data_IF_448751824832
#
_entry.id   IF_448751824832
#
_cell.length_a   1.000
_cell.length_b   1.000
_cell.length_c   1.000
_cell.angle_alpha   90.00
_cell.angle_beta   90.00
_cell.angle_gamma   90.00
#
_symmetry.space_group_name_H-M   'P 1'
#
loop_
_entity.id
_entity.type
_entity.pdbx_description
1 polymer ?
#
# COMPACT_ATOMS: atom_id res chain seq x y z
N UNK A 1 -9.46 -26.98 -15.79
CA UNK A 1 -10.79 -26.01 -15.49
C UNK A 1 -10.17 -24.97 -14.30
N UNK A 2 -10.81 -23.86 -15.21
CA UNK A 2 -10.48 -22.65 -13.82
C UNK A 2 -11.80 -22.51 -13.68
N UNK A 3 -12.49 -22.55 -12.38
CA UNK A 3 -13.76 -22.68 -12.40
C UNK A 3 -14.33 -20.99 -11.55
N UNK A 4 -14.95 -20.68 -11.62
CA UNK A 4 -15.56 -19.29 -11.69
C UNK A 4 -17.21 -18.90 -10.72
N UNK A 5 -16.56 -19.49 -9.41
CA UNK A 5 -17.96 -19.68 -8.73
C UNK A 5 -18.12 -18.09 -8.03
N UNK A 6 -19.28 -17.72 -8.09
CA UNK A 6 -19.88 -16.17 -7.47
C UNK A 6 -21.62 -16.27 -7.69
N UNK A 7 -21.89 -14.92 -6.97
CA UNK A 7 -23.35 -15.07 -7.08
C UNK A 7 -23.79 -14.08 -8.35
N UNK A 8 -25.39 -14.24 -8.93
CA UNK A 8 -25.49 -13.66 -10.13
C UNK A 8 -25.43 -12.15 -10.13
N UNK A 9 -25.48 -11.95 -9.11
CA UNK A 9 -25.23 -10.15 -8.50
C UNK A 9 -24.14 -9.52 -8.66
N UNK A 10 -23.28 -10.42 -7.99
CA UNK A 10 -21.69 -9.79 -9.02
C UNK A 10 -21.23 -10.34 -10.18
N UNK A 11 -22.18 -10.51 -11.02
CA UNK A 11 -21.84 -10.69 -12.55
C UNK A 11 -21.06 -9.71 -13.43
N UNK A 12 -21.57 -8.78 -12.90
CA UNK A 12 -20.87 -7.45 -13.43
C UNK A 12 -19.28 -6.80 -12.85
N UNK A 13 -18.97 -7.74 -12.09
CA UNK A 13 -17.41 -7.81 -11.14
C UNK A 13 -16.86 -9.47 -12.08
N UNK A 14 -17.55 -10.15 -12.11
CA UNK A 14 -16.81 -11.40 -12.15
C UNK A 14 -17.20 -11.52 -13.59
N UNK A 15 -17.89 -11.18 -14.48
CA UNK A 15 -17.59 -11.23 -16.38
C UNK A 15 -16.58 -10.73 -17.05
N UNK A 16 -16.19 -9.89 -16.67
CA UNK A 16 -14.70 -9.18 -16.82
C UNK A 16 -13.50 -9.91 -16.83
N UNK A 17 -13.66 -10.63 -15.63
CA UNK A 17 -12.24 -11.80 -15.21
C UNK A 17 -12.55 -12.85 -15.91
N UNK A 18 -13.82 -13.08 -15.82
CA UNK A 18 -13.81 -14.54 -17.09
C UNK A 18 -13.49 -14.70 -18.38
N UNK A 19 -14.05 -13.11 -18.89
CA UNK A 19 -13.58 -12.64 -20.33
C UNK A 19 -12.14 -12.54 -20.25
N UNK A 20 -11.55 -11.98 -19.39
CA UNK A 20 -9.70 -11.90 -19.60
C UNK A 20 -9.21 -13.21 -19.47
N UNK A 21 -9.55 -14.17 -18.50
CA UNK A 21 -9.02 -15.43 -18.23
C UNK A 21 -9.69 -16.25 -19.99
N UNK A 22 -10.87 -15.93 -20.55
CA UNK A 22 -10.72 -16.93 -21.53
C UNK A 22 -10.05 -16.52 -22.73
N UNK A 23 -10.08 -15.02 -22.85
CA UNK A 23 -8.99 -14.54 -24.01
C UNK A 23 -7.53 -15.28 -23.31
N UNK A 24 -6.80 -15.35 -22.47
CA UNK A 24 -5.94 -15.70 -21.63
C UNK A 24 -5.81 -16.99 -22.04
N UNK A 25 -6.87 -18.23 -21.39
CA UNK A 25 -6.23 -19.21 -21.61
C UNK A 25 -6.79 -20.32 -22.21
N UNK A 26 -8.25 -19.88 -23.35
CA UNK A 26 -9.01 -20.34 -23.50
C UNK A 26 -10.47 -20.29 -23.17
N UNK A 27 -11.39 -20.06 -23.75
CA UNK A 27 -12.75 -20.42 -23.32
C UNK A 27 -12.93 -21.61 -22.32
N UNK A 28 -12.72 -22.60 -23.55
CA UNK A 28 -12.92 -24.13 -23.01
C UNK A 28 -12.78 -23.84 -21.45
N UNK A 29 -11.31 -23.62 -21.35
CA UNK A 29 -10.76 -23.67 -19.56
C UNK A 29 -11.50 -23.13 -18.95
N UNK A 30 -12.18 -22.48 -18.99
CA UNK A 30 -13.03 -21.15 -18.04
C UNK A 30 -14.12 -21.40 -17.87
N UNK A 31 -14.50 -22.46 -16.98
CA UNK A 31 -16.10 -22.35 -16.36
C UNK A 31 -16.42 -21.05 -15.96
N UNK A 32 -17.56 -20.76 -16.53
CA UNK A 32 -18.26 -19.04 -16.43
C UNK A 32 -19.53 -19.36 -16.59
N UNK A 33 -21.04 -19.51 -15.59
CA UNK A 33 -22.13 -19.73 -16.13
C UNK A 33 -22.67 -19.22 -17.01
N UNK A 34 -22.04 -17.95 -17.45
CA UNK A 34 -22.87 -17.28 -18.52
C UNK A 34 -22.91 -17.85 -20.11
N UNK A 35 -21.74 -18.63 -19.84
CA UNK A 35 -21.60 -19.20 -21.56
C UNK A 35 -21.34 -20.80 -21.66
N UNK A 36 -21.13 -21.42 -20.22
CA UNK A 36 -21.01 -22.92 -19.83
C UNK A 36 -22.12 -23.23 -19.31
N UNK A 37 -23.51 -22.91 -18.96
CA UNK A 37 -24.61 -22.90 -19.33
C UNK A 37 -25.57 -22.60 -20.04
N UNK A 38 -26.42 -23.32 -20.65
CA UNK A 38 -26.98 -22.69 -21.76
C UNK A 38 -28.37 -23.23 -21.93
N UNK A 39 -29.86 -22.30 -22.13
CA UNK A 39 -31.10 -22.87 -22.05
C UNK A 39 -31.50 -24.45 -22.33
N UNK A 40 -31.43 -25.18 -21.45
CA UNK A 40 -31.73 -26.75 -22.13
C UNK A 40 -30.88 -28.11 -21.37
N UNK A 41 -29.37 -27.11 -20.92
CA UNK A 41 -28.98 -27.86 -20.09
C UNK A 41 -29.24 -28.46 -18.86
N UNK A 42 -28.96 -29.31 -18.54
CA UNK A 42 -29.06 -29.48 -16.50
C UNK A 42 -28.25 -29.02 -16.01
N UNK A 43 -28.39 -27.64 -14.85
CA UNK A 43 -27.77 -26.76 -14.17
C UNK A 43 -26.47 -27.72 -13.51
N UNK A 44 -26.77 -28.85 -13.27
CA UNK A 44 -26.59 -29.32 -11.80
C UNK A 44 -25.30 -30.42 -12.61
N UNK A 45 -25.81 -30.46 -13.76
CA UNK A 45 -24.48 -32.12 -14.44
C UNK A 45 -23.70 -30.96 -14.96
N UNK A 46 -23.99 -29.89 -15.86
CA UNK A 46 -23.04 -29.24 -16.12
C UNK A 46 -21.91 -28.47 -15.07
N UNK A 47 -22.57 -28.28 -13.67
CA UNK A 47 -21.68 -27.81 -12.61
C UNK A 47 -20.87 -28.94 -12.23
N UNK A 48 -21.08 -30.43 -12.27
CA UNK A 48 -20.58 -31.38 -11.50
C UNK A 48 -19.08 -31.87 -13.09
N UNK A 49 -19.59 -31.39 -14.42
CA UNK A 49 -18.76 -31.37 -15.40
C UNK A 49 -17.25 -30.32 -15.23
N UNK A 50 -17.77 -29.52 -15.05
CA UNK A 50 -17.03 -28.02 -14.49
C UNK A 50 -15.68 -28.56 -13.43
N UNK A 51 -16.66 -28.78 -12.18
CA UNK A 51 -15.91 -29.58 -10.53
C UNK A 51 -14.76 -30.50 -11.43
N UNK A 52 -15.60 -31.52 -11.97
CA UNK A 52 -14.80 -32.84 -12.01
C UNK A 52 -13.24 -32.85 -12.60
N UNK A 53 -13.44 -31.71 -13.10
CA UNK A 53 -11.80 -31.37 -14.01
C UNK A 53 -11.14 -29.90 -13.29
N UNK A 54 -11.95 -29.31 -12.49
CA UNK A 54 -11.60 -28.32 -11.20
C UNK A 54 -10.07 -28.24 -10.99
N UNK A 55 -9.12 -27.29 -11.43
CA UNK A 55 -7.82 -27.37 -10.60
C UNK A 55 -7.55 -26.12 -9.97
N UNK A 56 -8.76 -24.84 -10.22
CA UNK A 56 -8.67 -23.67 -9.83
C UNK A 56 -10.33 -23.28 -10.08
N UNK A 57 -10.28 -23.35 -8.44
CA UNK A 57 -11.54 -22.96 -7.70
C UNK A 57 -11.73 -21.90 -7.24
N UNK A 58 -12.16 -20.21 -7.94
CA UNK A 58 -12.45 -19.18 -7.49
C UNK A 58 -13.68 -19.04 -7.31
N UNK A 59 -13.63 -18.88 -5.66
CA UNK A 59 -14.87 -18.24 -5.19
C UNK A 59 -15.22 -16.76 -4.99
N UNK A 60 -16.30 -16.44 -5.20
CA UNK A 60 -16.20 -14.80 -5.07
C UNK A 60 -16.85 -14.50 -4.14
N UNK A 61 -16.51 -14.32 -3.07
CA UNK A 61 -17.03 -13.77 -1.95
C UNK A 61 -17.62 -12.56 -2.07
N UNK A 62 -18.75 -12.23 -1.65
CA UNK A 62 -19.50 -10.88 -1.29
C UNK A 62 -20.70 -10.84 -0.35
N UNK A 63 -21.44 -10.16 0.21
CA UNK A 63 -22.72 -10.11 0.80
C UNK A 63 -23.46 -11.21 0.18
N UNK A 64 -23.91 -10.74 -1.18
CA UNK A 64 -24.65 -11.74 -1.57
C UNK A 64 -24.41 -12.82 -1.60
N UNK A 65 -23.14 -13.28 -2.12
CA UNK A 65 -23.18 -14.71 -2.17
C UNK A 65 -22.49 -15.75 -0.52
N UNK A 66 -22.66 -14.79 0.38
CA UNK A 66 -22.77 -14.93 2.11
C UNK A 66 -24.42 -15.14 2.50
N UNK A 67 -25.30 -14.61 2.15
CA UNK A 67 -26.75 -14.62 2.37
C UNK A 67 -27.30 -15.89 1.56
N UNK A 68 -26.34 -16.28 -0.07
CA UNK A 68 -26.64 -17.22 -0.69
C UNK A 68 -26.24 -18.51 0.34
N UNK A 69 -26.78 -19.57 0.42
CA UNK A 69 -26.11 -20.96 1.29
C UNK A 69 -24.95 -21.20 1.07
N UNK A 70 -24.05 -20.26 -0.50
CA UNK A 70 -22.64 -21.10 -0.81
C UNK A 70 -21.55 -20.96 0.49
N UNK A 71 -21.94 -20.58 1.76
CA UNK A 71 -20.82 -20.81 2.07
C UNK A 71 -20.58 -21.39 3.46
N UNK A 72 -21.62 -22.34 3.25
CA UNK A 72 -21.80 -23.80 4.54
C UNK A 72 -20.63 -24.44 4.13
N UNK A 73 -20.34 -25.44 5.65
CA UNK A 73 -19.20 -26.10 5.69
C UNK A 73 -19.42 -27.22 4.66
N UNK A 74 -21.12 -27.73 4.52
CA UNK A 74 -21.16 -28.95 3.71
C UNK A 74 -20.92 -28.37 2.27
N UNK A 75 -21.17 -27.17 1.96
CA UNK A 75 -20.49 -26.68 0.47
C UNK A 75 -19.37 -26.63 0.57
N UNK A 76 -18.22 -26.51 0.84
CA UNK A 76 -16.60 -26.80 0.67
C UNK A 76 -16.30 -28.59 0.93
N UNK A 77 -16.79 -29.03 1.43
CA UNK A 77 -16.96 -30.98 1.62
C UNK A 77 -17.56 -31.28 0.11
N UNK A 78 -18.57 -30.43 -0.20
CA UNK A 78 -19.08 -31.11 -1.65
C UNK A 78 -17.92 -30.86 -2.79
N UNK A 79 -17.58 -29.96 -2.56
CA UNK A 79 -15.98 -29.19 -4.26
C UNK A 79 -14.97 -29.97 -3.85
N UNK A 80 -14.77 -30.62 -2.43
CA UNK A 80 -13.67 -30.86 -2.09
C UNK A 80 -13.82 -32.41 -2.80
N UNK A 81 -14.99 -33.26 -2.37
CA UNK A 81 -15.80 -34.31 -3.30
C UNK A 81 -15.56 -34.16 -4.84
N UNK A 82 -16.42 -33.06 -4.77
CA UNK A 82 -16.49 -33.30 -6.77
C UNK A 82 -15.30 -32.94 -7.62
N UNK A 83 -14.22 -32.35 -6.90
CA UNK A 83 -12.73 -32.43 -7.23
C UNK A 83 -11.88 -33.50 -6.95
N UNK A 84 -12.09 -34.41 -6.66
CA UNK A 84 -11.45 -35.60 -6.00
C UNK A 84 -10.22 -34.90 -5.21
N UNK A 85 -10.60 -33.65 -4.42
CA UNK A 85 -9.19 -33.09 -3.78
C UNK A 85 -8.04 -32.82 -4.39
N UNK A 86 -8.17 -31.97 -5.89
CA UNK A 86 -7.52 -31.54 -6.81
C UNK A 86 -7.29 -30.64 -6.78
N UNK A 87 -8.53 -29.86 -7.13
CA UNK A 87 -8.75 -28.23 -7.06
C UNK A 87 -8.05 -27.82 -5.71
N UNK A 88 -7.49 -26.71 -6.05
CA UNK A 88 -7.25 -25.47 -5.26
C UNK A 88 -8.19 -24.29 -5.02
N UNK A 89 -8.98 -24.31 -3.79
CA UNK A 89 -10.28 -23.47 -3.76
C UNK A 89 -9.27 -22.10 -2.89
N UNK A 90 -9.56 -20.75 -3.80
CA UNK A 90 -8.95 -19.78 -3.35
C UNK A 90 -10.35 -18.22 -3.08
N UNK A 91 -10.52 -18.09 -2.29
CA UNK A 91 -11.39 -16.97 -2.17
C UNK A 91 -11.32 -15.59 -2.67
N UNK A 92 -11.77 -15.17 -2.97
CA UNK A 92 -11.87 -14.03 -3.57
C UNK A 92 -13.17 -12.42 -3.04
N UNK A 93 -12.36 -12.08 -2.03
CA UNK A 93 -13.29 -10.95 -1.80
C UNK A 93 -13.79 -8.96 -2.59
N UNK A 94 -15.05 -9.54 -2.49
CA UNK A 94 -15.42 -8.27 -3.79
C UNK A 94 -16.32 -7.11 -3.01
N UNK A 95 -16.42 -7.50 -1.77
CA UNK A 95 -16.86 -6.23 -1.16
C UNK A 95 -16.60 -5.93 0.51
N UNK A 96 -16.92 -5.31 1.44
CA UNK A 96 -16.50 -4.87 2.64
C UNK A 96 -17.34 -6.19 3.57
N UNK A 97 -17.73 -7.23 3.30
CA UNK A 97 -18.08 -8.52 3.62
C UNK A 97 -16.53 -9.08 4.68
N UNK A 98 -17.18 -9.47 5.64
CA UNK A 98 -16.04 -10.27 6.82
C UNK A 98 -15.77 -11.50 6.10
N UNK A 99 -15.25 -12.07 5.86
CA UNK A 99 -14.56 -13.46 5.43
C UNK A 99 -14.84 -14.30 6.61
N UNK A 100 -15.76 -15.09 6.29
CA UNK A 100 -16.31 -16.47 7.29
C UNK A 100 -14.85 -16.96 7.74
N UNK A 101 -15.07 -17.15 8.75
CA UNK A 101 -13.72 -18.30 9.29
C UNK A 101 -13.15 -19.52 8.77
N UNK A 102 -13.77 -20.31 8.29
CA UNK A 102 -13.53 -21.45 7.28
C UNK A 102 -12.96 -20.75 5.96
N UNK A 103 -13.24 -19.68 5.02
CA UNK A 103 -12.13 -19.03 4.42
C UNK A 103 -10.96 -18.23 4.83
N UNK A 104 -11.00 -18.17 5.77
CA UNK A 104 -9.56 -17.65 6.74
C UNK A 104 -8.88 -18.39 6.90
N UNK A 105 -9.41 -19.52 6.53
CA UNK A 105 -7.97 -20.75 6.66
C UNK A 105 -6.79 -20.33 5.30
N UNK A 106 -7.07 -20.06 4.95
CA UNK A 106 -6.72 -19.91 3.30
C UNK A 106 -6.52 -18.10 3.18
N UNK A 107 -5.42 -18.01 2.75
CA UNK A 107 -5.13 -16.45 1.50
C UNK A 107 -6.28 -16.19 0.59
N UNK A 108 -7.04 -15.51 0.83
CA UNK A 108 -7.85 -15.21 -0.46
C UNK A 108 -7.07 -14.15 -0.68
N UNK A 109 -8.08 -13.42 -2.16
CA UNK A 109 -7.68 -12.17 -3.06
C UNK A 109 -7.98 -11.20 -2.64
N UNK A 110 -8.16 -10.00 -2.38
CA UNK A 110 -8.69 -8.81 -2.24
C UNK A 110 -8.91 -8.00 -3.04
N UNK A 111 -10.21 -8.18 -4.00
CA UNK A 111 -10.56 -6.90 -5.03
C UNK A 111 -10.82 -5.78 -4.47
N UNK A 112 -11.48 -5.67 -3.46
CA UNK A 112 -12.46 -4.85 -2.78
C UNK A 112 -11.27 -3.72 -1.90
N UNK A 113 -9.95 -4.19 -1.92
CA UNK A 113 -9.18 -3.14 -0.47
C UNK A 113 -7.93 -3.09 -1.19
N UNK A 114 -7.49 -3.89 -2.23
CA UNK A 114 -6.71 -3.51 -3.44
C UNK A 114 -6.62 -3.24 -4.85
N UNK A 115 -7.83 -3.18 -5.37
CA UNK A 115 -8.53 -2.42 -6.29
C UNK A 115 -8.58 -4.06 -7.52
N UNK A 116 -9.48 -3.81 -8.62
CA UNK A 116 -9.68 -4.52 -9.85
C UNK A 116 -8.31 -5.63 -10.33
N UNK A 117 -7.54 -4.52 -11.05
CA UNK A 117 -6.44 -4.97 -11.54
C UNK A 117 -5.14 -5.86 -10.93
N UNK A 118 -5.26 -5.44 -9.24
CA UNK A 118 -4.75 -6.04 -8.54
C UNK A 118 -5.40 -7.70 -8.26
N UNK A 119 -5.83 -7.90 -8.40
CA UNK A 119 -6.76 -9.19 -7.92
C UNK A 119 -7.04 -9.68 -9.13
N UNK A 120 -6.89 -8.98 -10.22
CA UNK A 120 -6.98 -9.81 -11.70
C UNK A 120 -5.68 -10.09 -11.76
N UNK A 121 -4.29 -9.38 -11.85
CA UNK A 121 -3.31 -9.95 -11.54
C UNK A 121 -2.83 -11.11 -10.56
N UNK A 122 -3.57 -10.82 -9.21
CA UNK A 122 -2.93 -12.52 -8.58
C UNK A 122 -3.75 -13.76 -9.22
N UNK A 123 -4.98 -13.45 -9.56
CA UNK A 123 -5.52 -14.57 -10.27
C UNK A 123 -4.99 -15.21 -11.36
N UNK A 124 -4.18 -14.25 -12.27
CA UNK A 124 -3.29 -14.90 -12.92
C UNK A 124 -2.09 -15.27 -12.73
N UNK A 125 -1.06 -15.20 -11.46
CA UNK A 125 -0.33 -15.34 -11.23
C UNK A 125 -0.67 -16.80 -10.21
N UNK A 126 -1.69 -16.99 -9.88
CA UNK A 126 -1.81 -18.26 -9.40
C UNK A 126 -2.40 -19.56 -10.34
N UNK A 127 -3.05 -19.33 -11.19
CA UNK A 127 -3.51 -20.14 -12.39
C UNK A 127 -2.03 -20.50 -13.05
N UNK A 128 -1.26 -19.68 -13.35
CA UNK A 128 0.47 -19.62 -13.33
C UNK A 128 1.44 -20.68 -12.15
N UNK A 129 1.10 -20.91 -11.27
CA UNK A 129 1.68 -20.94 -10.24
C UNK A 129 3.23 -20.21 -10.08
N UNK A 130 2.46 -18.64 -10.10
CA UNK A 130 3.86 -17.76 -9.88
C UNK A 130 3.38 -17.44 -8.51
N UNK A 131 4.65 -16.88 -7.84
CA UNK A 131 4.63 -16.13 -6.29
C UNK A 131 3.51 -14.42 -6.88
N UNK A 132 2.64 -14.86 -6.20
CA UNK A 132 1.64 -13.41 -5.88
C UNK A 132 2.51 -12.28 -5.28
N UNK A 133 3.99 -12.22 -4.34
CA UNK A 133 4.42 -11.24 -3.99
C UNK A 133 4.65 -10.25 -5.02
N UNK A 134 4.34 -9.05 -5.15
CA UNK A 134 4.60 -7.81 -5.71
C UNK A 134 5.92 -7.33 -4.73
N UNK A 135 7.16 -7.20 -4.78
CA UNK A 135 8.13 -6.22 -4.02
C UNK A 135 7.45 -5.04 -4.72
N UNK A 136 6.97 -4.07 -3.80
CA UNK A 136 6.60 -2.96 -3.93
C UNK A 136 8.05 -2.28 -3.61
N UNK A 137 8.44 -1.33 -4.61
CA UNK A 137 9.28 -0.40 -4.40
C UNK A 137 8.87 0.84 -3.28
N UNK A 138 8.29 0.41 -2.06
CA UNK A 138 8.21 1.43 -1.31
C UNK A 138 9.24 1.73 -0.30
N UNK A 139 10.11 2.45 -0.13
CA UNK A 139 11.51 2.38 1.19
C UNK A 139 10.37 2.90 1.68
N UNK A 140 10.61 1.93 2.99
CA UNK A 140 9.87 2.86 4.49
C UNK A 140 11.37 4.01 4.95
N UNK A 141 9.89 5.34 5.08
CA UNK A 141 10.98 6.23 5.36
C UNK A 141 10.85 6.72 7.04
N UNK A 142 11.97 6.38 8.00
CA UNK A 142 11.66 5.78 9.11
C UNK A 142 11.90 7.21 9.94
N UNK A 143 12.83 8.45 9.38
CA UNK A 143 12.24 9.57 9.71
C UNK A 143 10.87 10.64 9.83
N UNK A 144 10.57 10.90 10.25
CA UNK A 144 9.69 12.25 10.06
C UNK A 144 9.63 13.28 10.68
N UNK A 145 9.39 14.55 9.84
CA UNK A 145 9.49 16.08 10.48
C UNK A 145 7.85 15.97 11.18
N UNK A 146 7.71 17.13 12.50
CA UNK A 146 6.61 17.62 12.84
C UNK A 146 6.55 18.79 12.62
N UNK A 147 6.02 19.67 12.19
CA UNK A 147 5.58 20.86 12.07
C UNK A 147 4.74 21.05 13.87
N UNK A 148 5.05 21.68 15.01
CA UNK A 148 4.62 21.95 16.34
C UNK A 148 3.41 23.09 16.27
N UNK A 149 2.84 23.36 16.87
CA UNK A 149 1.49 24.47 17.21
C UNK A 149 2.74 25.48 17.92
N UNK A 150 2.44 26.76 17.26
CA UNK A 150 2.84 27.80 17.23
C UNK A 150 2.29 28.78 17.23
N UNK A 151 2.22 30.15 18.72
CA UNK A 151 1.13 30.61 18.32
C UNK A 151 1.86 32.08 17.60
N UNK A 152 3.18 32.08 17.44
CA UNK A 152 3.60 33.07 16.81
C UNK A 152 3.55 32.63 15.05
N UNK A 153 3.40 33.55 14.28
CA UNK A 153 3.36 33.79 12.73
C UNK A 153 4.67 33.30 12.04
N UNK A 154 5.65 34.09 12.99
CA UNK A 154 6.81 34.27 12.28
C UNK A 154 8.35 32.89 12.80
N UNK A 155 7.80 32.18 13.52
CA UNK A 155 8.65 30.96 13.85
C UNK A 155 7.96 29.81 13.63
N UNK A 156 8.95 28.99 12.80
CA UNK A 156 8.23 27.23 13.00
C UNK A 156 8.83 26.56 13.96
N UNK A 157 8.19 25.89 14.85
CA UNK A 157 8.94 24.96 15.42
C UNK A 157 8.64 23.64 15.31
N UNK A 158 9.61 22.25 14.80
CA UNK A 158 9.77 21.74 14.22
C UNK A 158 10.17 20.23 15.10
N UNK A 159 9.72 19.30 14.90
CA UNK A 159 10.67 18.16 15.26
C UNK A 159 10.96 16.97 14.58
N UNK A 160 12.02 16.25 14.18
CA UNK A 160 12.46 15.29 13.41
C UNK A 160 12.84 14.22 14.35
N UNK A 161 11.46 13.00 14.27
CA UNK A 161 11.66 12.20 15.16
C UNK A 161 12.10 10.61 14.14
N UNK A 162 12.83 9.60 14.67
CA UNK A 162 12.80 8.36 14.17
C UNK A 162 11.51 7.66 14.84
N UNK A 163 10.84 6.86 13.93
CA UNK A 163 9.73 6.57 14.46
C UNK A 163 9.75 4.65 15.14
N UNK A 164 10.40 4.05 13.82
CA UNK A 164 10.79 2.63 14.01
C UNK A 164 12.16 2.01 14.81
N UNK A 165 12.83 2.84 14.48
CA UNK A 165 14.52 2.34 14.57
C UNK A 165 15.53 3.30 14.74
N UNK A 166 16.86 2.97 15.34
CA UNK A 166 17.41 4.27 15.74
C UNK A 166 18.06 4.68 13.69
N UNK A 167 18.57 5.96 13.89
CA UNK A 167 19.24 6.53 12.68
C UNK A 167 20.31 6.88 13.40
N UNK A 168 21.44 6.10 13.03
CA UNK A 168 23.11 6.22 13.55
C UNK A 168 23.30 7.78 12.91
N UNK A 169 23.39 8.03 11.44
CA UNK A 169 23.17 9.47 11.11
C UNK A 169 22.16 10.81 11.38
N UNK A 170 22.36 11.38 12.14
CA UNK A 170 21.87 12.82 12.41
C UNK A 170 21.93 14.00 11.44
N UNK A 171 22.18 13.49 10.40
CA UNK A 171 22.12 14.93 9.55
C UNK A 171 21.12 15.87 8.87
N UNK A 172 20.74 16.64 8.83
CA UNK A 172 18.91 17.35 8.52
C UNK A 172 19.53 18.88 7.68
N UNK A 173 18.78 18.80 6.91
CA UNK A 173 18.60 20.26 6.27
C UNK A 173 17.28 20.75 6.13
N UNK A 174 17.38 22.13 7.27
CA UNK A 174 16.31 22.58 7.03
C UNK A 174 15.72 23.58 5.74
N UNK A 175 15.16 22.95 4.77
CA UNK A 175 15.24 23.88 3.37
C UNK A 175 13.79 25.35 3.83
N UNK A 176 14.51 26.25 2.89
CA UNK A 176 14.07 27.67 2.75
C UNK A 176 14.17 28.18 1.71
N UNK A 177 13.18 29.46 1.08
CA UNK A 177 13.98 30.28 0.20
C UNK A 177 14.32 31.53 0.48
N UNK A 178 14.21 31.45 1.49
CA UNK A 178 14.84 32.94 2.13
C UNK A 178 16.59 33.00 2.38
N UNK A 179 17.28 33.85 2.18
CA UNK A 179 18.76 33.88 2.04
C UNK A 179 18.98 34.14 3.93
N UNK A 180 20.87 34.32 3.52
CA UNK A 180 20.86 33.73 4.81
C UNK A 180 21.29 34.59 5.73
N UNK A 181 20.61 35.99 5.54
CA UNK A 181 20.42 37.56 6.53
C UNK A 181 19.45 37.19 6.81
N UNK A 182 18.09 36.90 6.19
CA UNK A 182 16.99 36.76 6.09
C UNK A 182 16.18 35.58 7.73
N UNK A 183 17.17 34.08 7.54
CA UNK A 183 16.35 33.76 8.43
C UNK A 183 17.43 32.88 9.32
N UNK A 184 16.85 32.66 10.92
CA UNK A 184 17.58 32.00 11.37
C UNK A 184 17.20 30.57 12.01
N UNK A 185 18.07 29.14 11.50
CA UNK A 185 17.70 28.25 12.13
C UNK A 185 18.50 28.07 13.42
N UNK A 186 17.97 27.16 14.48
CA UNK A 186 18.71 26.67 15.43
C UNK A 186 17.70 24.83 16.15
N UNK A 187 18.58 24.55 16.32
CA UNK A 187 18.39 23.27 17.09
C UNK A 187 18.46 23.74 18.58
N UNK A 188 17.21 23.21 19.28
CA UNK A 188 16.97 23.42 20.78
C UNK A 188 17.11 22.48 21.75
N UNK A 189 17.34 21.50 21.52
CA UNK A 189 17.84 20.01 22.34
C UNK A 189 19.12 19.57 22.39
N UNK A 190 19.68 20.37 21.46
CA UNK A 190 21.17 19.55 20.99
C UNK A 190 22.60 20.94 21.22
N UNK A 191 23.32 20.48 21.79
CA UNK A 191 24.55 21.76 22.26
C UNK A 191 26.36 21.42 21.81
N UNK A 192 26.25 20.12 21.37
CA UNK A 192 27.11 19.63 19.92
C UNK A 192 26.55 19.20 18.63
N UNK A 193 26.85 20.05 17.89
CA UNK A 193 26.36 20.09 16.30
C UNK A 193 26.96 21.02 15.48
N UNK A 194 27.01 20.69 14.24
CA UNK A 194 27.33 21.58 13.22
C UNK A 194 26.76 22.22 12.61
N UNK A 195 26.74 23.76 12.35
CA UNK A 195 25.66 24.20 11.57
C UNK A 195 26.54 24.49 10.46
N UNK A 196 25.69 24.83 8.99
CA UNK A 196 25.60 25.77 7.77
C UNK A 196 24.55 26.05 7.20
N UNK A 197 25.02 27.45 6.79
CA UNK A 197 23.93 27.79 5.42
C UNK A 197 24.64 27.18 4.45
N UNK A 198 23.61 26.53 3.55
CA UNK A 198 23.44 25.79 2.16
C UNK A 198 23.31 26.79 1.63
N UNK A 199 23.67 27.45 -0.08
CA UNK A 199 22.96 27.45 -1.02
C UNK A 199 22.75 26.39 -2.48
N UNK A 200 21.48 26.71 -3.05
CA UNK A 200 21.45 25.91 -3.89
C UNK A 200 21.39 24.56 -4.17
N UNK A 201 20.86 24.32 -2.67
CA UNK A 201 20.36 22.72 -2.58
C UNK A 201 19.58 22.10 -3.26
N UNK A 202 19.33 21.20 -3.68
CA UNK A 202 18.67 20.61 -4.83
C UNK A 202 17.59 19.57 -3.85
N UNK A 203 16.37 20.12 -4.13
CA UNK A 203 15.16 19.63 -2.98
C UNK A 203 14.48 18.63 -3.95
N UNK A 204 14.36 18.40 -5.04
CA UNK A 204 13.67 17.71 -5.43
C UNK A 204 13.47 18.08 -7.22
N UNK A 205 13.43 17.20 -8.28
CA UNK A 205 12.70 17.67 -9.86
C UNK A 205 13.23 18.87 -9.77
N UNK A 206 14.56 19.19 -9.84
CA UNK A 206 14.99 20.28 -10.35
C UNK A 206 15.05 21.46 -9.65
N UNK A 207 13.98 21.33 -9.13
CA UNK A 207 14.16 22.84 -7.72
C UNK A 207 15.25 22.85 -7.15
N UNK A 208 15.82 24.20 -7.09
CA UNK A 208 16.87 24.63 -6.26
C UNK A 208 16.07 25.87 -5.27
N UNK A 209 16.57 25.64 -3.58
CA UNK A 209 16.68 26.34 -2.61
C UNK A 209 17.77 26.30 -1.91
N UNK A 210 17.72 27.44 -0.51
CA UNK A 210 18.28 27.44 0.25
C UNK A 210 17.64 26.54 1.25
N UNK A 211 19.41 26.09 2.44
CA UNK A 211 19.31 25.35 3.36
C UNK A 211 19.94 25.62 4.20
N UNK A 212 19.18 25.36 5.56
CA UNK A 212 20.06 25.08 7.12
C UNK A 212 20.89 24.09 7.51
N UNK A 213 22.24 23.52 7.15
CA UNK A 213 22.45 22.16 7.41
C UNK A 213 22.87 21.87 8.85
N UNK A 214 22.61 20.87 9.66
CA UNK A 214 22.85 20.62 10.88
C UNK A 214 23.39 19.23 11.13
N UNK A 215 24.28 19.19 11.51
CA UNK A 215 25.70 18.06 11.71
C UNK A 215 25.23 17.45 13.28
N UNK A 216 24.52 16.28 13.76
CA UNK A 216 24.06 16.34 15.31
C UNK A 216 24.91 15.22 15.88
N UNK A 217 25.80 15.24 16.75
CA UNK A 217 26.37 13.93 16.80
C UNK A 217 25.81 12.78 17.59
N UNK A 218 25.10 12.91 18.15
CA UNK A 218 23.98 12.09 18.50
C UNK A 218 23.21 11.75 17.52
N UNK A 219 22.90 10.03 17.29
CA UNK A 219 22.00 9.31 16.17
C UNK A 219 20.34 10.29 16.86
N UNK A 220 19.57 9.73 16.20
CA UNK A 220 18.02 10.15 16.04
C UNK A 220 17.28 8.53 16.85
N UNK A 221 16.90 9.02 17.27
CA UNK A 221 16.67 7.83 18.04
C UNK A 221 15.42 7.52 18.42
N UNK A 222 14.31 6.74 18.31
CA UNK A 222 12.59 6.64 18.74
C UNK A 222 12.54 7.53 20.19
N UNK A 223 11.57 8.31 20.64
CA UNK A 223 11.65 8.75 21.56
C UNK A 223 12.06 10.05 21.95
N UNK A 224 13.16 10.23 21.66
CA UNK A 224 14.24 11.35 21.57
C UNK A 224 14.53 12.07 20.24
N UNK A 225 13.37 12.78 20.38
CA UNK A 225 13.23 14.04 19.00
C UNK A 225 14.19 14.66 18.95
N UNK A 226 14.55 15.27 17.45
CA UNK A 226 15.64 16.35 17.65
C UNK A 226 14.79 17.14 16.92
N UNK A 227 15.04 18.64 17.78
CA UNK A 227 14.14 19.99 17.80
C UNK A 227 14.97 21.52 17.19
N UNK A 228 13.93 21.73 16.25
CA UNK A 228 14.53 23.18 15.48
C UNK A 228 13.45 24.07 16.02
N UNK A 229 14.46 25.47 15.50
CA UNK A 229 13.45 26.04 15.23
C UNK A 229 13.19 27.04 14.01
N UNK A 230 12.68 27.17 13.42
CA UNK A 230 13.19 28.03 11.78
C UNK A 230 12.45 29.04 11.81
N UNK A 231 13.01 30.57 12.01
CA UNK A 231 11.87 31.67 12.04
C UNK A 231 12.79 33.28 10.85
N UNK A 232 11.76 34.05 10.60
CA UNK A 232 12.46 35.43 9.75
C UNK A 232 13.33 36.09 11.23
N UNK A 233 14.18 36.75 10.52
CA UNK A 233 15.39 37.87 11.04
C UNK A 233 14.75 38.97 10.52
N UNK A 234 14.16 38.80 9.49
CA UNK A 234 13.41 40.29 8.72
C UNK A 234 11.98 40.73 9.24
N UNK A 235 11.37 41.62 8.46
CA UNK A 235 9.67 41.43 8.00
C UNK A 235 9.15 40.66 6.95
N UNK A 236 10.45 39.87 6.26
CA UNK A 236 10.32 39.49 5.01
C UNK A 236 9.44 37.98 5.93
N UNK A 237 8.05 37.31 5.26
CA UNK A 237 7.86 36.00 5.71
C UNK A 237 8.89 35.04 6.00
N UNK A 238 8.62 33.65 6.44
CA UNK A 238 9.71 32.71 6.62
C UNK A 238 8.72 32.04 5.13
N UNK A 239 9.50 31.39 4.33
CA UNK A 239 9.07 30.39 3.28
C UNK A 239 9.88 29.49 3.58
N UNK A 240 9.46 28.29 4.49
CA UNK A 240 9.90 27.35 4.59
C UNK A 240 9.22 25.97 3.53
N UNK A 241 10.08 25.30 3.08
CA UNK A 241 10.00 24.62 2.25
C UNK A 241 9.65 22.82 2.28
N UNK A 242 10.76 22.35 3.45
CA UNK A 242 10.68 21.29 4.02
C UNK A 242 11.68 20.70 4.72
N UNK A 243 11.88 19.43 5.27
CA UNK A 243 13.53 18.53 5.82
C UNK A 243 13.61 17.72 4.69
N UNK A 244 15.12 17.78 4.68
CA UNK A 244 15.81 16.80 4.10
C UNK A 244 16.76 16.30 5.57
N UNK A 245 17.46 14.62 4.82
CA UNK A 245 18.13 13.77 5.59
C UNK A 245 19.25 13.56 5.02
N UNK A 246 20.41 13.11 5.23
CA UNK A 246 21.25 12.14 5.10
C UNK A 246 20.97 11.11 4.80
N UNK A 247 21.13 10.48 3.74
CA UNK A 247 20.81 8.64 3.76
C UNK A 247 22.10 8.42 2.99
N UNK A 248 23.04 8.97 2.77
CA UNK A 248 24.93 8.22 2.44
C UNK A 248 25.07 9.19 2.43
N UNK A 249 26.50 9.18 1.80
CA UNK A 249 27.94 10.68 1.76
C UNK A 249 27.37 11.61 1.35
N UNK A 250 26.77 11.62 -0.01
CA UNK A 250 26.08 12.64 -0.91
C UNK A 250 24.76 12.43 -1.72
N UNK A 251 24.33 11.47 -0.93
CA UNK A 251 22.97 11.20 -1.33
C UNK A 251 22.05 11.82 0.62
N UNK A 252 20.66 12.35 -0.43
CA UNK A 252 20.30 13.05 0.60
C UNK A 252 18.87 13.15 -0.03
N UNK A 253 17.62 12.62 1.17
CA UNK A 253 16.40 11.97 0.94
C UNK A 253 15.59 13.24 1.83
N UNK A 254 14.19 13.72 0.56
CA UNK A 254 13.24 14.23 1.39
C UNK A 254 12.26 13.33 2.64
N UNK A 255 12.43 14.39 4.09
CA UNK A 255 11.60 13.57 4.94
C UNK A 255 9.68 14.36 5.16
N UNK A 256 9.31 13.06 5.06
CA UNK A 256 8.07 13.63 5.55
C UNK A 256 7.55 14.37 6.39
N UNK A 257 6.88 15.36 6.06
CA UNK A 257 6.18 16.06 7.36
C UNK A 257 4.95 16.24 7.84
N UNK A 258 4.22 15.98 8.85
CA UNK A 258 3.30 15.83 9.55
C UNK A 258 2.79 17.31 10.10
N UNK A 259 2.04 18.24 9.79
CA UNK A 259 1.09 19.38 10.64
C UNK A 259 0.19 18.77 11.51
N UNK A 260 0.67 18.69 12.97
CA UNK A 260 0.29 18.45 14.10
C UNK A 260 -1.00 19.75 14.26
N UNK A 261 -2.03 19.74 14.58
CA UNK A 261 -2.86 20.46 15.32
C UNK A 261 -2.97 20.63 16.44
#
# INVERSE_FOLDING_TARGET
MIFLSHNYKDKPIVEPIASKLSTVYGMDKVFYDGWSIQPGDGIIDKMNDGLEQCKFFFFFVSKNSLASNMVKLEWQNAIYKATQNKAKLIPIKLDDCLMPAILMQTLYIDIFGKGFEFGLRQIVDVINNKNTFVQEEQTYENVRGFILPTSKDTELHLEVRAEIYVEPISKYILLTENQEDEVEGKCTNEALLQQVFMKDVTAGDNYKCNGIFFDIVRPTTPGFPIRFIIKSKTEIPLKFIGIMRATGENTIRRVPIIILE
#
